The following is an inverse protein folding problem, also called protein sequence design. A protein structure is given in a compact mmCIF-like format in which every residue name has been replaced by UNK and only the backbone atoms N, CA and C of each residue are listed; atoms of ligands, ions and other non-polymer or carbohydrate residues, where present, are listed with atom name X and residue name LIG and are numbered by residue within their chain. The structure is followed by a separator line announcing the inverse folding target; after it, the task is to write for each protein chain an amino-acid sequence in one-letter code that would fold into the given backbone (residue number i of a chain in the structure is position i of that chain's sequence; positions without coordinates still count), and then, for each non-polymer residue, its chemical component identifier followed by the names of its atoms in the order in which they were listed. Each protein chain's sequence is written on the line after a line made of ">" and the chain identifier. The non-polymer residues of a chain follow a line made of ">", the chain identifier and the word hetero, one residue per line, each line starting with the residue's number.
data_IF_400383009890
#
_entry.id   IF_400383009890
#
_cell.length_a   1.000
_cell.length_b   1.000
_cell.length_c   1.000
_cell.angle_alpha   90.00
_cell.angle_beta   90.00
_cell.angle_gamma   90.00
#
_symmetry.space_group_name_H-M   'P 1'
#
loop_
_entity.id
_entity.type
_entity.pdbx_description
1 polymer ?
#
# COMPACT_ATOMS: atom_id res chain seq x y z
N UNK A 1 -18.48 12.56 10.80
CA UNK A 1 -19.98 11.95 9.83
C UNK A 1 -19.52 10.63 9.94
N UNK A 2 -20.80 10.19 9.86
CA UNK A 2 -21.51 8.91 9.74
C UNK A 2 -22.07 8.72 8.04
N UNK A 3 -20.99 9.80 7.78
CA UNK A 3 -22.12 10.14 6.36
C UNK A 3 -22.39 9.39 4.89
N UNK A 4 -21.39 9.71 3.97
CA UNK A 4 -21.53 9.31 2.77
C UNK A 4 -20.63 8.20 2.78
N UNK A 5 -19.51 7.95 3.28
CA UNK A 5 -18.75 7.11 3.15
C UNK A 5 -19.33 5.31 3.32
N UNK A 6 -19.88 5.78 4.65
CA UNK A 6 -20.43 4.27 5.20
C UNK A 6 -21.93 4.40 4.29
N UNK A 7 -22.56 4.71 3.72
CA UNK A 7 -23.71 4.69 2.48
C UNK A 7 -22.88 4.02 1.30
N UNK A 8 -21.79 5.03 0.96
CA UNK A 8 -21.55 3.67 -0.42
C UNK A 8 -20.70 2.82 0.43
N UNK A 9 -19.98 2.09 0.76
CA UNK A 9 -19.43 1.07 1.06
C UNK A 9 -20.70 0.20 1.54
N UNK A 10 -21.92 0.62 1.78
CA UNK A 10 -22.62 -0.55 2.22
C UNK A 10 -23.70 -1.00 0.72
N UNK A 11 -23.92 0.40 0.11
CA UNK A 11 -24.02 0.11 -1.39
C UNK A 11 -23.12 -0.94 -2.31
N UNK A 12 -22.05 -0.86 -2.10
CA UNK A 12 -21.25 -1.31 -3.60
C UNK A 12 -21.41 -2.64 -2.31
N UNK A 13 -21.43 -3.15 -1.02
CA UNK A 13 -22.01 -4.86 -0.78
C UNK A 13 -23.28 -5.21 -0.83
N UNK A 14 -23.66 -4.28 -1.20
CA UNK A 14 -25.24 -4.53 -1.30
C UNK A 14 -25.90 -5.09 -2.35
N UNK A 15 -25.46 -4.46 -3.79
CA UNK A 15 -25.53 -5.16 -4.96
C UNK A 15 -25.02 -5.85 -5.61
N UNK A 16 -26.05 -6.93 -6.18
CA UNK A 16 -25.68 -8.34 -6.67
C UNK A 16 -24.86 -8.58 -7.48
N UNK A 17 -24.75 -7.49 -8.56
CA UNK A 17 -23.87 -7.99 -9.76
C UNK A 17 -22.94 -6.81 -9.94
N UNK A 18 -21.35 -6.93 -10.30
CA UNK A 18 -21.16 -6.00 -11.00
C UNK A 18 -20.52 -4.66 -10.23
N UNK A 19 -20.52 -4.33 -8.79
CA UNK A 19 -20.44 -3.49 -8.16
C UNK A 19 -19.26 -4.22 -7.10
N UNK A 20 -18.07 -3.64 -7.52
CA UNK A 20 -16.90 -4.24 -6.59
C UNK A 20 -16.68 -2.79 -5.46
N UNK A 21 -16.67 -2.85 -3.74
CA UNK A 21 -16.26 -2.29 -3.28
C UNK A 21 -14.43 -1.63 -3.07
N UNK A 22 -14.35 -0.58 -3.68
CA UNK A 22 -12.41 -0.06 -3.53
C UNK A 22 -12.24 0.28 -1.91
N UNK A 23 -11.25 0.00 -1.78
CA UNK A 23 -11.03 0.77 -0.86
C UNK A 23 -9.47 1.39 -0.87
N UNK A 24 -9.77 2.64 0.22
CA UNK A 24 -8.34 3.24 -0.17
C UNK A 24 -7.03 2.00 0.34
N UNK A 25 -5.94 2.83 -0.32
CA UNK A 25 -4.63 1.88 -0.48
C UNK A 25 -3.31 2.52 -1.09
N UNK A 26 -2.23 2.32 -1.29
CA UNK A 26 -1.10 3.09 -1.46
C UNK A 26 -1.19 3.02 -2.92
N UNK A 27 -1.90 2.85 -3.52
CA UNK A 27 -2.36 3.02 -5.14
C UNK A 27 -2.98 1.47 -5.94
N UNK A 28 -3.79 1.92 -6.83
CA UNK A 28 -4.26 0.77 -7.66
C UNK A 28 -2.88 -0.15 -8.41
N UNK A 29 -2.97 -1.37 -8.79
CA UNK A 29 -1.96 -2.68 -9.21
C UNK A 29 -2.90 -3.07 -9.85
N UNK A 30 -1.88 -3.75 -10.78
CA UNK A 30 -2.69 -4.96 -11.87
C UNK A 30 -2.59 -3.91 -13.36
N UNK A 31 -3.13 -5.04 -14.29
CA UNK A 31 -2.82 -4.62 -15.46
C UNK A 31 -4.06 -3.33 -15.98
N UNK A 32 -5.42 -3.72 -15.51
CA UNK A 32 -6.11 -2.91 -16.46
C UNK A 32 -6.68 -1.96 -15.75
N UNK A 33 -7.21 -1.80 -14.70
CA UNK A 33 -7.71 -0.87 -13.55
C UNK A 33 -6.85 0.70 -13.81
N UNK A 34 -5.18 0.44 -13.75
CA UNK A 34 -4.16 1.14 -13.83
C UNK A 34 -3.99 2.01 -15.17
N UNK A 35 -4.24 0.87 -16.26
CA UNK A 35 -4.25 1.25 -17.32
C UNK A 35 -5.06 1.86 -18.61
N UNK A 36 -6.45 1.12 -18.20
CA UNK A 36 -7.25 0.45 -19.67
C UNK A 36 -7.98 2.55 -19.07
N UNK A 37 -8.12 3.01 -18.38
CA UNK A 37 -8.39 4.53 -18.55
C UNK A 37 -7.78 5.83 -19.25
N UNK A 38 -6.49 5.39 -19.03
CA UNK A 38 -5.45 5.97 -19.71
C UNK A 38 -6.08 6.24 -20.97
N UNK A 39 -5.81 5.06 -21.98
CA UNK A 39 -6.49 4.68 -23.35
C UNK A 39 -7.34 5.53 -23.53
N UNK A 40 -8.83 5.51 -22.61
CA UNK A 40 -10.40 5.61 -22.47
C UNK A 40 -9.89 6.98 -23.08
N UNK A 41 -8.86 7.79 -22.11
CA UNK A 41 -8.82 9.39 -22.15
C UNK A 41 -8.06 9.86 -23.58
N UNK A 42 -6.74 9.23 -23.82
CA UNK A 42 -6.31 9.41 -24.96
C UNK A 42 -7.19 9.34 -26.09
N UNK A 43 -7.91 8.06 -26.47
CA UNK A 43 -8.81 7.90 -27.44
C UNK A 43 -9.80 9.00 -27.26
N UNK A 44 -10.42 9.43 -26.49
CA UNK A 44 -11.57 10.01 -26.06
C UNK A 44 -11.11 11.58 -26.49
N UNK A 45 -9.96 12.24 -26.39
CA UNK A 45 -9.49 13.64 -27.13
C UNK A 45 -9.40 13.20 -28.65
N UNK A 46 -9.41 12.27 -29.53
CA UNK A 46 -9.14 12.37 -30.93
C UNK A 46 -10.95 12.79 -31.45
N UNK A 47 -11.72 12.85 -30.89
CA UNK A 47 -13.25 12.81 -30.80
C UNK A 47 -13.19 14.50 -29.96
N UNK A 48 -12.63 15.51 -29.67
CA UNK A 48 -12.62 16.51 -29.05
C UNK A 48 -13.29 16.61 -27.22
N UNK A 49 -12.97 15.36 -27.06
CA UNK A 49 -13.86 14.73 -25.69
C UNK A 49 -12.98 14.77 -24.52
N UNK A 50 -12.70 15.45 -23.27
CA UNK A 50 -12.50 15.52 -22.10
C UNK A 50 -12.49 14.40 -20.76
N UNK A 51 -12.36 13.64 -20.76
CA UNK A 51 -12.42 12.66 -19.61
C UNK A 51 -11.99 13.61 -18.27
N UNK A 52 -12.29 14.07 -17.89
CA UNK A 52 -11.69 14.89 -16.66
C UNK A 52 -11.77 14.13 -15.23
N UNK A 53 -12.90 13.59 -15.07
CA UNK A 53 -12.86 12.89 -13.57
C UNK A 53 -11.90 11.85 -13.72
N UNK A 54 -11.89 10.89 -14.83
CA UNK A 54 -11.22 9.76 -14.87
C UNK A 54 -9.61 10.11 -14.64
N UNK A 55 -9.12 11.79 -15.54
CA UNK A 55 -8.01 12.29 -15.20
C UNK A 55 -7.69 12.29 -14.07
N UNK A 56 -8.61 13.01 -13.32
CA UNK A 56 -8.65 13.46 -12.25
C UNK A 56 -7.92 12.18 -11.03
N UNK A 57 -8.90 11.52 -11.30
CA UNK A 57 -8.91 10.39 -10.81
C UNK A 57 -7.36 9.76 -11.05
N UNK A 58 -7.28 9.38 -11.88
CA UNK A 58 -5.65 8.62 -12.23
C UNK A 58 -4.62 9.69 -11.58
N UNK A 59 -4.57 10.67 -11.80
CA UNK A 59 -3.85 11.45 -10.88
C UNK A 59 -3.68 11.66 -9.20
N UNK A 60 -4.85 11.36 -8.70
CA UNK A 60 -4.84 11.04 -7.46
C UNK A 60 -3.80 9.68 -7.38
N UNK A 61 -4.45 8.62 -7.64
CA UNK A 61 -3.93 6.71 -7.76
C UNK A 61 -2.25 7.27 -7.44
N UNK A 62 -1.60 8.23 -8.78
CA UNK A 62 -0.62 8.24 -9.07
C UNK A 62 -0.17 8.76 -7.70
N UNK A 63 -0.27 9.29 -7.28
CA UNK A 63 0.52 10.05 -5.69
C UNK A 63 0.22 9.89 -4.55
N UNK A 64 -0.82 8.62 -4.39
CA UNK A 64 -0.30 8.13 -3.31
C UNK A 64 1.02 7.20 -2.60
N UNK A 65 1.18 6.87 -3.52
CA UNK A 65 2.60 6.47 -3.06
C UNK A 65 3.47 7.52 -2.60
N UNK A 66 3.18 8.41 -2.97
CA UNK A 66 3.81 9.86 -2.10
C UNK A 66 3.22 9.95 -0.76
N UNK A 67 2.07 10.29 -1.10
CA UNK A 67 1.20 10.66 0.37
C UNK A 67 1.53 9.76 1.20
N UNK A 68 1.47 8.43 1.06
CA UNK A 68 1.79 7.22 2.20
C UNK A 68 3.20 7.68 2.32
N UNK A 69 4.23 7.68 2.03
CA UNK A 69 5.41 8.14 2.60
C UNK A 69 5.95 9.22 3.38
N UNK A 70 4.45 10.60 3.26
CA UNK A 70 4.38 11.42 3.82
C UNK A 70 4.08 11.22 5.17
N UNK A 71 2.90 10.21 4.94
CA UNK A 71 2.56 9.66 6.39
C UNK A 71 3.32 8.99 7.15
N UNK A 72 3.76 8.32 6.61
CA UNK A 72 4.74 6.98 7.62
C UNK A 72 6.05 8.37 7.59
N UNK A 73 6.40 9.17 7.36
CA UNK A 73 7.25 9.69 7.79
C UNK A 73 6.60 11.45 9.30
N UNK A 74 5.12 11.62 8.71
CA UNK A 74 4.89 11.82 10.09
C UNK A 74 4.81 10.58 11.35
N UNK A 75 4.49 9.54 10.71
CA UNK A 75 4.61 8.79 12.39
C UNK A 75 6.11 8.19 12.43
N UNK A 76 6.71 8.31 12.07
CA UNK A 76 8.41 8.06 12.16
C UNK A 76 9.17 9.20 13.25
N UNK A 77 8.32 10.74 12.46
CA UNK A 77 8.24 11.68 13.30
C UNK A 77 8.10 11.89 14.89
N UNK A 78 6.52 11.27 15.14
CA UNK A 78 6.08 10.96 16.71
C UNK A 78 6.97 10.23 17.21
N UNK A 79 7.95 9.30 16.67
CA UNK A 79 8.88 8.35 17.56
C UNK A 79 10.04 9.37 17.56
N UNK A 80 10.39 10.53 16.95
CA UNK A 80 11.56 11.15 17.26
C UNK A 80 12.66 10.39 16.10
N UNK A 81 12.17 10.09 15.33
CA UNK A 81 12.54 9.54 13.98
C UNK A 81 12.48 9.98 12.72
N UNK A 82 13.74 10.69 12.03
CA UNK A 82 13.70 11.07 11.12
C UNK A 82 13.61 9.92 9.63
N UNK A 83 12.93 10.40 8.46
CA UNK A 83 12.92 9.20 7.45
C UNK A 83 14.44 9.06 7.09
N UNK A 84 15.30 9.69 6.85
CA UNK A 84 16.64 9.72 6.31
C UNK A 84 17.29 8.44 7.31
N UNK A 85 17.79 7.42 7.19
CA UNK A 85 18.16 6.43 7.65
C UNK A 85 17.20 5.27 8.53
N UNK A 86 15.83 6.08 8.53
CA UNK A 86 15.04 5.06 9.32
C UNK A 86 15.45 3.80 8.67
N UNK A 87 14.92 2.13 9.60
CA UNK A 87 14.40 1.40 9.19
C UNK A 87 13.61 1.17 9.31
N UNK A 88 12.73 0.71 7.49
CA UNK A 88 11.02 0.49 7.00
C UNK A 88 11.40 -0.95 6.88
N UNK A 89 10.20 -2.16 7.25
CA UNK A 89 10.04 -3.11 6.30
C UNK A 89 8.47 -3.36 5.70
N UNK A 90 8.54 -3.23 4.56
CA UNK A 90 7.32 -3.33 3.73
C UNK A 90 6.80 -4.37 3.53
N UNK A 91 5.84 -4.46 4.33
CA UNK A 91 5.28 -6.35 4.35
C UNK A 91 3.91 -6.19 2.77
N UNK A 92 3.98 -7.25 2.07
CA UNK A 92 3.44 -7.21 1.08
C UNK A 92 3.89 -6.30 -0.35
N UNK A 93 4.76 -7.47 -1.34
CA UNK A 93 4.78 -6.13 -2.40
C UNK A 93 3.70 -6.69 -3.32
N UNK A 94 3.21 -7.62 -3.32
CA UNK A 94 2.05 -7.88 -4.38
C UNK A 94 1.61 -7.06 -4.95
N UNK A 95 0.61 -6.66 -5.96
CA UNK A 95 -0.24 -5.62 -6.09
C UNK A 95 -2.14 -6.28 -5.57
N UNK A 96 -1.99 -7.59 -5.25
CA UNK A 96 -3.08 -8.05 -4.60
C UNK A 96 -2.93 -8.77 -3.67
N UNK A 97 -4.14 -9.34 -2.86
CA UNK A 97 -3.55 -10.54 -1.53
C UNK A 97 -3.74 -11.85 -1.95
N UNK A 98 -2.77 -12.68 -1.67
CA UNK A 98 -2.79 -14.12 -1.79
C UNK A 98 -2.35 -14.41 -3.15
N UNK A 99 -1.72 -13.11 -3.73
CA UNK A 99 -0.88 -13.93 -5.34
C UNK A 99 0.46 -13.84 -5.39
N UNK A 100 1.31 -14.37 -6.42
CA UNK A 100 2.82 -13.84 -6.59
C UNK A 100 2.65 -13.47 -7.72
N UNK A 101 2.08 -12.21 -7.73
CA UNK A 101 1.91 -11.50 -8.86
C UNK A 101 2.93 -9.93 -8.27
N UNK A 102 3.59 -9.02 -8.46
CA UNK A 102 4.40 -7.67 -8.44
C UNK A 102 4.28 -6.99 -9.52
N UNK A 103 3.83 -7.33 -10.24
CA UNK A 103 3.48 -6.53 -11.29
C UNK A 103 3.11 -5.07 -11.34
N UNK A 104 3.12 -3.96 -11.84
CA UNK A 104 2.24 -2.66 -11.86
C UNK A 104 1.82 -2.68 -10.14
N UNK A 105 2.89 -3.63 -9.24
CA UNK A 105 2.17 -2.72 -7.41
C UNK A 105 2.57 -1.74 -7.09
N UNK A 106 1.71 -1.18 -6.35
CA UNK A 106 1.78 0.28 -6.30
C UNK A 106 3.16 0.50 -4.94
N UNK A 107 3.43 -0.98 -4.31
CA UNK A 107 3.96 -0.91 -3.23
C UNK A 107 5.69 -0.80 -3.60
N UNK A 108 5.91 -0.75 -5.05
CA UNK A 108 7.27 -0.98 -5.36
C UNK A 108 7.88 0.71 -5.59
N UNK A 109 6.41 1.43 -5.77
CA UNK A 109 6.66 2.41 -5.61
C UNK A 109 6.55 3.26 -4.80
N UNK A 110 6.03 2.63 -3.68
CA UNK A 110 6.25 2.73 -1.65
C UNK A 110 7.90 2.89 -2.09
N UNK A 111 8.21 1.64 -2.13
CA UNK A 111 9.84 1.36 -1.76
C UNK A 111 10.85 2.75 -2.46
N UNK A 112 10.41 2.70 -3.78
CA UNK A 112 11.25 3.61 -4.75
C UNK A 112 11.40 4.83 -4.21
N UNK A 113 9.81 5.72 -3.27
CA UNK A 113 9.65 6.66 -2.89
C UNK A 113 10.13 6.93 -1.17
N UNK A 114 10.37 5.52 -0.65
CA UNK A 114 11.31 5.45 0.83
C UNK A 114 12.77 5.51 0.36
N UNK A 115 12.89 4.70 -0.43
CA UNK A 115 14.54 4.66 -0.95
C UNK A 115 15.41 6.04 -1.50
N UNK A 116 14.43 6.67 -1.85
CA UNK A 116 14.64 8.40 -2.32
C UNK A 116 14.91 9.27 -1.56
N UNK A 117 13.70 8.99 -0.32
CA UNK A 117 14.19 9.96 1.46
C UNK A 117 15.05 9.42 2.19
N UNK A 118 15.92 8.42 1.57
CA UNK A 118 17.07 8.23 2.30
C UNK A 118 16.79 6.91 3.36
N UNK A 119 15.13 6.20 3.54
CA UNK A 119 15.09 5.51 4.21
C UNK A 119 16.25 3.94 4.08
N UNK A 120 16.42 3.23 4.80
CA UNK A 120 16.81 1.69 4.81
C UNK A 120 15.69 0.89 4.48
N UNK A 121 14.90 0.06 3.59
CA UNK A 121 14.40 -0.66 2.75
C UNK A 121 14.49 -2.11 2.90
N UNK A 122 13.68 -2.93 3.84
CA UNK A 122 13.27 -3.79 3.39
C UNK A 122 12.24 -4.55 3.06
N UNK A 123 11.40 -5.59 2.29
CA UNK A 123 10.51 -6.06 1.61
C UNK A 123 10.04 -7.20 2.53
N UNK A 124 9.05 -7.80 3.02
CA UNK A 124 8.83 -9.31 3.17
C UNK A 124 7.61 -9.30 2.37
N UNK A 125 7.36 -10.30 1.68
CA UNK A 125 5.95 -11.00 0.69
C UNK A 125 6.64 -12.31 0.57
N UNK A 126 4.83 -13.42 1.37
CA UNK A 126 4.98 -14.85 1.91
C UNK A 126 4.64 -15.44 0.29
N UNK A 127 4.29 -14.75 -0.45
CA UNK A 127 4.47 -15.23 -2.58
C UNK A 127 5.51 -14.89 -3.32
N UNK A 128 6.28 -14.03 -2.84
CA UNK A 128 7.52 -12.91 -3.48
C UNK A 128 8.89 -13.00 -3.21
N UNK A 129 9.28 -13.74 -2.82
CA UNK A 129 11.39 -13.49 -2.34
C UNK A 129 12.02 -12.76 -2.92
N UNK A 130 11.42 -12.70 -4.15
CA UNK A 130 12.42 -11.73 -5.13
C UNK A 130 11.77 -10.98 -6.43
N UNK A 131 12.15 -9.85 -6.38
CA UNK A 131 11.36 -8.87 -7.62
C UNK A 131 12.34 -8.46 -8.68
N UNK A 132 12.04 -8.01 -9.58
CA UNK A 132 13.09 -7.18 -10.68
C UNK A 132 12.13 -5.68 -10.98
N UNK A 133 12.85 -5.01 -10.43
CA UNK A 133 11.94 -3.13 -11.52
C UNK A 133 13.10 -2.57 -11.42
N UNK A 134 13.06 -2.05 -12.66
CA UNK A 134 14.16 -0.99 -13.53
C UNK A 134 14.81 -1.54 -13.26
N UNK A 135 15.33 -2.61 -14.05
CA UNK A 135 16.65 -3.51 -14.16
C UNK A 135 17.11 -4.07 -13.25
N UNK A 136 16.79 -3.54 -11.60
CA UNK A 136 17.46 -4.26 -10.77
C UNK A 136 16.73 -5.32 -9.90
N UNK A 137 17.61 -6.19 -9.96
CA UNK A 137 16.91 -7.27 -8.45
C UNK A 137 16.85 -7.17 -7.11
N UNK A 138 15.58 -7.50 -6.42
CA UNK A 138 15.51 -6.79 -4.81
C UNK A 138 15.29 -8.21 -4.62
N UNK A 139 15.90 -8.27 -3.12
CA UNK A 139 15.70 -9.55 -2.24
C UNK A 139 15.18 -9.23 -1.52
N UNK A 140 14.01 -10.05 -0.72
CA UNK A 140 13.15 -9.71 0.09
C UNK A 140 13.88 -10.95 1.74
N UNK A 141 13.51 -9.98 2.78
CA UNK A 141 13.44 -11.12 3.70
C UNK A 141 12.93 -12.29 3.55
N UNK A 142 13.85 -13.96 4.46
CA UNK A 142 13.00 -14.99 3.84
C UNK A 142 11.74 -15.15 4.58
N UNK A 143 11.75 -14.67 5.95
CA UNK A 143 11.27 -14.59 7.13
C UNK A 143 10.63 -13.83 8.24
N UNK A 144 9.42 -13.41 8.55
CA UNK A 144 9.21 -12.36 9.83
C UNK A 144 9.72 -13.28 11.23
N UNK A 145 10.40 -12.64 12.14
CA UNK A 145 10.35 -12.85 13.94
C UNK A 145 9.53 -11.51 14.06
N UNK A 146 9.55 -11.78 15.90
CA UNK A 146 9.44 -11.16 17.26
C UNK A 146 10.81 -9.95 16.80
N UNK A 147 11.73 -10.78 16.74
CA UNK A 147 13.35 -10.53 17.46
C UNK A 147 13.16 -9.84 15.50
N UNK A 148 13.16 -10.06 14.64
CA UNK A 148 13.44 -9.42 13.18
C UNK A 148 12.48 -8.25 13.18
N UNK A 149 11.05 -8.22 13.16
CA UNK A 149 9.96 -6.65 13.84
C UNK A 149 10.53 -6.13 14.60
N UNK A 150 11.27 -6.14 15.61
CA UNK A 150 11.51 -5.09 16.77
C UNK A 150 12.88 -4.11 16.06
N UNK A 151 13.27 -4.89 14.79
CA UNK A 151 14.62 -4.13 14.63
C UNK A 151 14.19 -3.29 13.57
N UNK A 152 12.99 -2.84 13.55
CA UNK A 152 12.45 -2.10 12.26
C UNK A 152 11.64 -0.55 13.04
N UNK A 153 11.76 0.55 13.11
CA UNK A 153 11.59 1.91 13.36
C UNK A 153 10.42 1.83 12.43
N UNK A 154 9.90 1.36 11.39
CA UNK A 154 8.46 1.22 11.04
C UNK A 154 7.94 -0.06 9.65
N UNK A 155 6.91 -0.50 10.71
CA UNK A 155 6.49 -1.71 9.57
C UNK A 155 5.54 -1.20 8.70
N UNK A 156 5.63 -1.09 7.55
CA UNK A 156 4.29 -0.83 6.84
C UNK A 156 3.85 -1.55 5.69
N UNK A 157 2.20 -1.89 6.41
CA UNK A 157 1.61 -2.67 5.31
C UNK A 157 0.99 -2.35 3.71
N UNK A 158 1.53 -2.82 2.66
CA UNK A 158 1.06 -2.43 1.81
C UNK A 158 0.09 -3.52 0.70
N UNK A 159 0.20 -5.09 1.19
CA UNK A 159 -0.56 -5.62 0.64
C UNK A 159 -1.21 -6.94 1.79
N UNK A 160 -2.63 -7.20 1.69
CA UNK A 160 -3.61 -7.69 3.06
C UNK A 160 -3.12 -9.52 2.59
N UNK A 161 -2.11 -9.77 2.65
CA UNK A 161 -1.51 -11.31 3.01
C UNK A 161 -2.60 -12.11 4.14
N UNK A 162 -3.60 -13.23 3.72
CA UNK A 162 -4.17 -13.97 4.87
C UNK A 162 -2.98 -14.83 5.73
N UNK A 163 -1.73 -15.48 4.86
CA UNK A 163 -1.18 -15.90 5.71
C UNK A 163 0.12 -15.23 6.43
N UNK A 164 -0.20 -14.09 6.83
CA UNK A 164 0.63 -13.21 7.59
C UNK A 164 0.05 -13.02 9.02
N UNK A 165 1.24 -13.36 10.44
CA UNK A 165 0.57 -12.93 11.14
C UNK A 165 0.46 -11.75 12.06
N UNK A 166 -0.31 -11.13 12.11
CA UNK A 166 -0.31 -9.44 12.37
C UNK A 166 -0.55 -9.08 13.30
N UNK A 167 -0.97 -10.21 14.35
CA UNK A 167 -0.71 -10.32 16.01
C UNK A 167 0.71 -10.17 15.96
N UNK A 168 1.10 -10.95 15.90
CA UNK A 168 2.71 -11.07 15.97
C UNK A 168 3.49 -9.41 15.67
N UNK A 169 3.20 -9.38 14.59
CA UNK A 169 4.07 -8.15 13.94
C UNK A 169 3.08 -6.84 14.95
N UNK A 170 1.96 -6.70 15.35
CA UNK A 170 1.37 -5.42 16.03
C UNK A 170 2.78 -5.55 17.41
N UNK A 171 2.26 -7.07 17.97
CA UNK A 171 3.19 -7.31 19.30
C UNK A 171 4.49 -6.31 19.73
N UNK A 172 5.37 -6.50 18.33
CA UNK A 172 6.59 -6.91 18.34
C UNK A 172 7.22 -4.97 17.68
N UNK A 173 6.11 -4.40 16.94
CA UNK A 173 6.93 -3.71 16.25
C UNK A 173 6.42 -2.07 16.84
N UNK A 174 7.82 -1.45 16.36
CA UNK A 174 7.54 0.14 17.02
C UNK A 174 6.26 1.00 16.90
N UNK A 175 6.31 0.81 15.64
CA UNK A 175 5.43 1.53 15.27
C UNK A 175 4.61 0.53 13.46
N UNK A 176 3.48 0.61 13.11
CA UNK A 176 2.94 0.50 12.17
C UNK A 176 1.55 1.21 11.22
N UNK A 177 2.18 1.70 10.06
CA UNK A 177 1.58 1.93 8.81
C UNK A 177 0.42 1.12 8.32
N UNK A 178 -0.66 0.38 8.57
CA UNK A 178 -1.39 -0.12 8.01
C UNK A 178 -2.09 0.43 6.83
N UNK A 179 -2.05 0.69 5.86
CA UNK A 179 -2.13 0.98 4.50
C UNK A 179 -3.78 0.08 3.92
N UNK A 180 -4.17 -0.81 4.48
CA UNK A 180 -5.24 -1.94 3.94
C UNK A 180 -5.70 -2.01 4.71
N UNK A 181 -5.85 -2.00 6.34
CA UNK A 181 -6.91 -1.68 7.39
C UNK A 181 -7.32 -3.21 7.48
N UNK A 182 -6.02 -3.88 7.05
CA UNK A 182 -6.11 -5.54 7.91
C UNK A 182 -5.98 -5.82 9.19
N UNK A 183 -5.45 -4.76 10.02
CA UNK A 183 -5.55 -4.67 11.54
C UNK A 183 -7.05 -4.64 12.18
N UNK A 184 -7.47 -4.69 11.64
CA UNK A 184 -8.91 -3.93 11.62
C UNK A 184 -9.70 -4.16 13.11
N UNK A 185 -9.27 -5.72 12.82
CA UNK A 185 -9.86 -6.71 14.31
C UNK A 185 -9.14 -7.14 15.52
N UNK A 186 -7.60 -6.13 15.79
CA UNK A 186 -7.05 -6.04 16.86
C UNK A 186 -7.06 -5.28 18.03
N UNK A 187 -7.69 -5.33 18.68
CA UNK A 187 -7.96 -4.49 19.93
C UNK A 187 -7.38 -3.60 20.13
N UNK A 188 -5.79 -4.15 21.25
CA UNK A 188 -4.84 -3.14 21.28
C UNK A 188 -3.78 -2.35 19.84
N UNK A 189 -4.25 -1.22 19.39
CA UNK A 189 -3.95 -0.31 18.35
C UNK A 189 -3.08 0.76 18.41
N UNK A 190 -2.46 1.03 19.59
CA UNK A 190 -1.69 1.91 20.47
C UNK A 190 -0.46 2.05 19.68
N UNK A 191 0.15 1.47 18.73
CA UNK A 191 1.56 1.42 17.26
C UNK A 191 0.63 1.19 16.14
N UNK A 192 -0.80 1.21 15.99
CA UNK A 192 -1.19 0.95 14.38
C UNK A 192 -1.52 2.47 14.19
N UNK A 193 -0.97 2.76 12.35
CA UNK A 193 -1.90 3.95 12.50
C UNK A 193 -2.31 3.17 11.33
N UNK A 194 -3.83 4.04 10.34
CA UNK A 194 -4.41 3.67 9.44
C UNK A 194 -4.64 5.34 7.88
N UNK A 195 -4.30 4.63 6.96
CA UNK A 195 -4.30 5.35 5.64
C UNK A 195 -5.89 5.99 5.97
#
# INVERSE_FOLDING_TARGET
>A
SRGLGDVYKRQAKTKPYGFQAFYPGPGLGGHCIPLDPYYLSWKAREFGFHTSMIESSMMINDQMPEYCVERASKILNRHAKAMNGAKVLVVGVAYKQDIDDYRESPALRVIEVLKREQANVDFYDPWIAEYKYKGEKHQGIKEISPEIIAEYDLVMITAAHTNVDYDMIQKNAVAIFDTKNVMKSIENRDNIEVL
#
